data_IF_798277740953
#
_entry.id   IF_798277740953
#
_cell.length_a   1.000
_cell.length_b   1.000
_cell.length_c   1.000
_cell.angle_alpha   90.00
_cell.angle_beta   90.00
_cell.angle_gamma   90.00
#
_symmetry.space_group_name_H-M   'P 1'
#
loop_
_entity.id
_entity.type
_entity.pdbx_description
1 polymer ?
#
# COMPACT_ATOMS: atom_id res chain seq x y z
N UNK A 1 -29.94 7.40 -10.16
CA UNK A 1 -29.41 7.53 -9.01
C UNK A 1 -28.03 7.20 -8.43
N UNK A 2 -27.24 8.17 -8.04
CA UNK A 2 -25.37 7.56 -7.39
C UNK A 2 -25.71 7.21 -6.34
N UNK A 3 -24.83 6.08 -6.37
CA UNK A 3 -24.58 5.30 -4.81
C UNK A 3 -24.07 5.76 -3.71
N UNK A 4 -24.45 6.00 -2.59
CA UNK A 4 -24.04 6.70 -1.54
C UNK A 4 -22.99 5.90 -1.00
N UNK A 5 -22.07 6.67 -1.05
CA UNK A 5 -20.62 5.58 -0.70
C UNK A 5 -19.70 7.18 -0.27
N UNK A 6 -18.87 6.88 0.90
CA UNK A 6 -17.35 7.70 1.25
C UNK A 6 -16.68 6.61 1.40
N UNK A 7 -15.46 6.95 0.87
CA UNK A 7 -13.75 6.55 1.00
C UNK A 7 -12.91 7.25 1.31
N UNK A 8 -12.01 6.91 1.51
CA UNK A 8 -10.24 7.58 1.89
C UNK A 8 -9.55 7.31 1.15
N UNK A 9 -8.37 8.59 0.40
CA UNK A 9 -8.18 8.58 -0.87
C UNK A 9 -6.59 9.21 -0.34
N UNK A 10 -5.52 8.32 0.17
CA UNK A 10 -4.12 9.05 0.17
C UNK A 10 -3.37 10.00 -0.77
N UNK A 11 -2.56 10.39 -0.27
CA UNK A 11 -1.35 11.46 -1.29
C UNK A 11 -0.01 10.22 -1.13
N UNK A 12 0.05 10.22 -2.44
CA UNK A 12 1.23 8.54 -2.49
C UNK A 12 2.81 9.37 -2.14
N UNK A 13 3.08 10.79 -2.29
CA UNK A 13 4.00 11.20 -1.33
C UNK A 13 4.10 11.09 -0.18
N UNK A 14 3.13 11.18 0.51
CA UNK A 14 3.13 11.09 2.07
C UNK A 14 3.54 9.52 2.76
N UNK A 15 3.48 9.57 3.67
CA UNK A 15 4.53 8.53 4.50
C UNK A 15 3.70 7.37 3.72
N UNK A 16 4.80 6.11 3.21
CA UNK A 16 4.30 4.99 3.09
C UNK A 16 3.44 3.91 4.12
N UNK A 17 3.81 4.33 5.23
CA UNK A 17 3.11 3.70 6.10
C UNK A 17 1.55 3.85 6.24
N UNK A 18 0.85 5.46 5.49
CA UNK A 18 -0.02 5.63 5.47
C UNK A 18 -1.15 4.71 4.76
N UNK A 19 -0.52 4.04 3.81
CA UNK A 19 -1.51 2.73 3.16
C UNK A 19 -2.18 2.40 4.39
N UNK A 20 -1.57 1.84 5.59
CA UNK A 20 -2.05 0.96 6.90
C UNK A 20 -3.41 1.86 6.92
N UNK A 21 -3.23 3.07 7.35
CA UNK A 21 -4.03 4.23 7.52
C UNK A 21 -5.64 4.07 6.92
N UNK A 22 -6.00 3.32 5.87
CA UNK A 22 -7.18 2.65 5.15
C UNK A 22 -8.54 2.13 5.82
N UNK A 23 -7.90 1.19 6.85
CA UNK A 23 -8.85 1.07 7.82
C UNK A 23 -8.87 1.42 9.33
N UNK A 24 -8.00 2.61 9.31
CA UNK A 24 -8.45 3.92 10.40
C UNK A 24 -9.39 4.31 9.95
N UNK A 25 -9.88 5.09 8.36
CA UNK A 25 -10.44 5.72 8.11
C UNK A 25 -11.37 5.02 7.67
N UNK A 26 -11.97 3.72 7.00
CA UNK A 26 -13.13 3.18 6.94
C UNK A 26 -13.68 2.34 7.99
N UNK A 27 -13.08 2.24 9.43
CA UNK A 27 -13.89 2.30 10.72
C UNK A 27 -14.49 2.84 10.91
N UNK A 28 -14.19 4.58 11.17
CA UNK A 28 -14.60 5.72 11.25
C UNK A 28 -16.02 6.48 10.62
N UNK A 29 -15.77 6.08 8.70
CA UNK A 29 -16.84 5.92 8.14
C UNK A 29 -18.16 5.20 8.02
N UNK A 30 -17.41 3.88 8.59
CA UNK A 30 -17.91 2.66 8.81
C UNK A 30 -19.36 3.09 9.95
N UNK A 31 -18.75 3.60 10.98
CA UNK A 31 -19.28 3.85 12.20
C UNK A 31 -20.58 4.97 12.08
N UNK A 32 -20.03 5.94 11.08
CA UNK A 32 -20.95 6.98 11.10
C UNK A 32 -22.36 6.60 9.80
N UNK A 33 -21.63 5.51 9.03
CA UNK A 33 -22.64 4.78 8.07
C UNK A 33 -24.08 4.18 9.21
N UNK A 34 -23.22 3.14 10.17
CA UNK A 34 -24.26 2.60 11.63
C UNK A 34 -25.16 3.27 12.24
N UNK A 35 -24.66 4.59 12.08
CA UNK A 35 -25.06 6.33 12.75
C UNK A 35 -26.02 6.74 11.59
N UNK A 36 -26.68 6.01 10.47
CA UNK A 36 -27.59 6.24 9.47
C UNK A 36 -27.15 7.59 9.06
N UNK A 37 -25.76 8.27 9.06
CA UNK A 37 -25.48 9.72 7.95
C UNK A 37 -25.25 8.76 6.58
N UNK A 38 -25.29 9.79 5.91
CA UNK A 38 -25.07 10.10 4.58
C UNK A 38 -23.33 9.96 4.01
N UNK A 39 -23.02 9.58 3.21
CA UNK A 39 -21.93 9.82 3.13
C UNK A 39 -21.05 10.76 3.11
N UNK A 40 -21.90 12.33 2.34
CA UNK A 40 -21.28 13.50 2.69
C UNK A 40 -21.79 13.88 4.09
N UNK A 41 -22.58 13.74 5.01
CA UNK A 41 -22.75 14.12 6.23
C UNK A 41 -21.25 13.22 7.11
N UNK A 42 -21.12 11.96 6.83
CA UNK A 42 -19.92 11.05 7.17
C UNK A 42 -18.80 11.64 7.27
N UNK A 43 -18.11 12.17 5.91
CA UNK A 43 -17.00 13.30 5.74
C UNK A 43 -17.25 14.03 6.54
N UNK A 44 -17.93 14.68 6.82
CA UNK A 44 -18.14 16.53 7.54
C UNK A 44 -17.95 15.95 8.82
N UNK A 45 -18.50 14.82 9.14
CA UNK A 45 -18.71 14.42 10.85
C UNK A 45 -17.44 14.51 11.33
N UNK A 46 -16.40 14.17 10.64
CA UNK A 46 -15.05 14.33 11.51
C UNK A 46 -13.90 15.49 11.37
N UNK A 47 -14.46 16.33 10.39
CA UNK A 47 -13.85 17.67 11.01
C UNK A 47 -13.65 18.20 12.52
N UNK A 48 -12.70 18.63 12.72
CA UNK A 48 -12.13 19.13 14.07
C UNK A 48 -11.97 18.18 15.09
N UNK A 49 -12.31 17.17 14.91
CA UNK A 49 -11.60 15.93 15.53
C UNK A 49 -10.37 16.01 16.05
N UNK A 50 -9.86 15.14 16.93
CA UNK A 50 -8.49 14.75 17.14
C UNK A 50 -7.94 14.27 16.34
N UNK A 51 -6.93 15.28 15.27
CA UNK A 51 -5.88 14.06 14.95
C UNK A 51 -5.48 13.07 15.30
N UNK A 52 -5.37 12.00 14.41
CA UNK A 52 -4.33 10.72 15.30
C UNK A 52 -3.11 10.55 14.87
N UNK A 53 -2.31 10.81 15.22
CA UNK A 53 -0.54 11.21 15.37
C UNK A 53 0.06 10.28 13.95
N UNK A 54 -0.69 8.87 13.47
CA UNK A 54 0.32 8.65 12.74
C UNK A 54 -0.98 8.57 11.11
N UNK A 55 -2.40 8.38 11.68
CA UNK A 55 -3.89 8.35 10.48
C UNK A 55 -4.02 9.89 10.14
N UNK A 56 -3.52 10.94 10.78
CA UNK A 56 -4.19 12.51 10.48
C UNK A 56 -5.54 12.57 11.05
N UNK A 57 -6.14 13.82 10.62
CA UNK A 57 -7.48 14.17 10.90
C UNK A 57 -7.79 15.13 10.17
N UNK A 58 -9.08 15.14 10.02
CA UNK A 58 -9.76 16.91 9.55
C UNK A 58 -9.53 17.82 9.95
N UNK A 59 -9.13 18.89 9.51
CA UNK A 59 -9.01 20.03 9.98
C UNK A 59 -10.68 20.64 10.45
N UNK A 60 -10.88 21.84 11.60
CA UNK A 60 -12.26 22.41 11.60
C UNK A 60 -12.37 23.29 10.81
N UNK A 61 -11.28 23.89 9.79
CA UNK A 61 -12.08 24.96 8.78
C UNK A 61 -11.52 23.93 7.35
N UNK A 62 -11.76 22.87 7.42
CA UNK A 62 -11.94 22.37 6.27
C UNK A 62 -13.12 22.28 5.62
N UNK A 63 -13.10 22.83 3.87
CA UNK A 63 -14.09 23.30 3.41
C UNK A 63 -14.49 21.98 2.48
N UNK A 64 -15.22 21.69 2.17
CA UNK A 64 -16.08 20.83 1.15
C UNK A 64 -15.61 20.95 -0.26
N UNK A 65 -14.98 20.04 -1.00
CA UNK A 65 -14.36 20.33 -2.27
C UNK A 65 -15.66 19.57 -2.99
N UNK A 66 -15.40 19.71 -4.25
CA UNK A 66 -15.90 18.96 -5.38
C UNK A 66 -15.10 18.38 -6.38
N UNK A 67 -15.14 17.31 -6.82
CA UNK A 67 -14.45 17.00 -8.33
C UNK A 67 -15.60 15.83 -9.03
N UNK A 68 -15.30 15.77 -10.12
CA UNK A 68 -16.33 15.69 -11.08
C UNK A 68 -16.03 13.82 -11.36
N UNK A 69 -14.75 13.37 -11.06
CA UNK A 69 -14.88 12.03 -11.39
C UNK A 69 -13.56 11.53 -10.24
N UNK A 70 -13.11 10.21 -9.99
CA UNK A 70 -12.48 9.72 -9.11
C UNK A 70 -11.00 10.16 -10.07
N UNK A 71 -10.63 10.06 -11.14
CA UNK A 71 -9.31 11.22 -11.74
C UNK A 71 -9.08 12.40 -11.59
N UNK A 72 -10.34 13.08 -11.24
CA UNK A 72 -10.34 14.45 -11.09
C UNK A 72 -10.20 14.96 -9.10
N UNK A 73 -10.72 14.02 -8.54
CA UNK A 73 -9.82 13.61 -7.18
C UNK A 73 -8.24 13.18 -6.89
N UNK A 74 -8.12 12.39 -7.88
CA UNK A 74 -6.77 12.07 -7.73
C UNK A 74 -5.76 12.84 -8.12
N UNK A 75 -6.07 13.96 -9.19
CA UNK A 75 -4.92 14.83 -9.83
C UNK A 75 -5.01 16.11 -8.85
N UNK A 76 -5.87 15.94 -8.19
CA UNK A 76 -6.07 17.53 -7.19
C UNK A 76 -5.09 16.83 -5.89
N UNK A 77 -5.06 15.52 -5.40
CA UNK A 77 -4.16 15.09 -4.57
C UNK A 77 -2.98 14.71 -4.97
N UNK A 78 -2.93 14.21 -5.84
CA UNK A 78 -1.19 13.93 -6.52
C UNK A 78 -1.06 14.26 -7.94
N UNK A 79 -1.13 15.74 -7.82
CA UNK A 79 -0.67 16.20 -9.10
C UNK A 79 0.18 15.90 -10.09
N UNK A 80 1.67 15.39 -9.48
CA UNK A 80 2.95 14.88 -9.75
C UNK A 80 2.45 13.48 -9.89
N UNK A 81 1.69 12.72 -9.44
CA UNK A 81 1.32 11.22 -9.48
C UNK A 81 1.31 10.68 -11.35
N UNK A 82 1.08 9.21 -11.38
CA UNK A 82 0.66 8.82 -12.47
C UNK A 82 -0.76 8.91 -12.40
N UNK A 83 -1.23 9.11 -13.41
CA UNK A 83 -2.81 8.80 -13.71
C UNK A 83 -3.30 7.71 -13.12
N UNK A 84 -4.58 7.63 -12.48
CA UNK A 84 -5.40 6.10 -12.01
C UNK A 84 -5.03 5.22 -13.01
N UNK A 85 -4.55 4.24 -13.11
CA UNK A 85 -4.25 2.84 -13.79
C UNK A 85 -5.45 2.60 -14.65
N UNK A 86 -5.96 2.05 -15.87
CA UNK A 86 -7.31 1.58 -16.50
C UNK A 86 -7.40 0.30 -15.86
N UNK A 87 -6.85 -0.54 -14.18
CA UNK A 87 -7.77 -1.40 -13.40
C UNK A 87 -9.13 -1.82 -13.47
N UNK A 88 -8.91 -3.02 -13.34
CA UNK A 88 -10.13 -3.77 -13.83
C UNK A 88 -11.29 -3.22 -13.43
N UNK A 89 -12.48 -2.81 -14.28
CA UNK A 89 -13.50 -2.72 -14.17
C UNK A 89 -14.21 -3.23 -13.04
N UNK A 90 -14.74 -2.88 -11.70
CA UNK A 90 -16.29 -3.28 -11.03
C UNK A 90 -16.20 -1.74 -10.89
N UNK A 91 -16.81 -0.65 -11.17
CA UNK A 91 -17.26 0.54 -11.04
C UNK A 91 -19.06 0.29 -10.94
N UNK A 92 -19.70 -0.82 -11.80
CA UNK A 92 -20.73 -1.02 -12.23
C UNK A 92 -21.78 -2.63 -11.91
N UNK A 93 -20.90 -2.95 -10.90
CA UNK A 93 -20.88 -4.13 -10.73
C UNK A 93 -20.91 -5.26 -11.81
N UNK A 94 -20.53 -5.11 -12.65
CA UNK A 94 -20.33 -5.75 -13.99
C UNK A 94 -19.07 -5.94 -14.19
N UNK A 95 -18.26 -7.14 -14.50
CA UNK A 95 -17.00 -7.66 -15.12
C UNK A 95 -17.21 -6.99 -16.57
N UNK A 96 -16.02 -7.05 -16.94
CA UNK A 96 -15.73 -6.71 -18.64
C UNK A 96 -16.25 -8.00 -19.59
N UNK A 97 -16.96 -9.15 -19.18
CA UNK A 97 -17.46 -9.57 -19.79
C UNK A 97 -18.66 -10.37 -19.43
N UNK A 98 -19.51 -9.20 -18.90
CA UNK A 98 -20.61 -8.74 -18.85
C UNK A 98 -21.47 -9.92 -16.84
N UNK A 99 -20.66 -10.54 -16.29
CA UNK A 99 -20.66 -11.10 -15.22
C UNK A 99 -20.62 -10.38 -13.94
N UNK A 100 -22.16 -10.62 -13.17
CA UNK A 100 -22.55 -9.27 -12.17
C UNK A 100 -21.55 -9.63 -10.76
N UNK A 101 -20.81 -8.96 -10.52
CA UNK A 101 -20.51 -8.92 -9.09
C UNK A 101 -21.31 -8.50 -8.25
N UNK A 102 -21.54 -9.85 -6.92
CA UNK A 102 -23.37 -9.97 -6.39
C UNK A 102 -23.67 -8.30 -5.19
N UNK A 103 -24.39 -8.42 -4.97
CA UNK A 103 -24.64 -6.86 -3.80
C UNK A 103 -24.36 -6.96 -2.70
N UNK A 104 -23.17 -8.52 -2.69
CA UNK A 104 -22.65 -8.40 -0.92
C UNK A 104 -21.01 -7.80 -1.13
N UNK A 105 -20.62 -7.41 -2.28
CA UNK A 105 -19.37 -6.45 -2.50
C UNK A 105 -19.82 -5.46 -2.48
N UNK A 106 -19.80 -4.36 -1.94
CA UNK A 106 -20.09 -2.61 -1.93
C UNK A 106 -18.71 -2.53 -1.72
N UNK A 107 -17.33 -2.93 -2.21
CA UNK A 107 -16.19 -2.74 -2.13
C UNK A 107 -15.93 -2.01 -3.54
N UNK A 108 -15.60 -0.69 -3.60
CA UNK A 108 -14.61 -0.14 -4.81
C UNK A 108 -13.49 -0.55 -4.65
N UNK A 109 -13.30 -1.35 -5.49
CA UNK A 109 -11.73 -2.10 -6.15
C UNK A 109 -10.71 -0.58 -5.82
N UNK A 110 -9.44 -1.08 -5.03
CA UNK A 110 -8.77 0.26 -4.64
C UNK A 110 -7.82 0.69 -6.44
N UNK A 111 -7.73 2.36 -6.19
CA UNK A 111 -7.05 2.11 -7.49
C UNK A 111 -5.09 2.02 -7.24
N UNK A 112 -4.90 1.55 -7.82
CA UNK A 112 -3.16 1.27 -7.40
C UNK A 112 -2.26 2.26 -8.60
N UNK A 113 -1.70 3.06 -8.06
CA UNK A 113 -0.80 3.88 -8.88
C UNK A 113 0.29 2.80 -8.77
N UNK A 114 1.27 2.48 -9.08
CA UNK A 114 2.87 2.58 -9.13
C UNK A 114 3.75 3.53 -9.31
N UNK A 115 4.04 3.69 -7.91
CA UNK A 115 4.87 4.49 -8.51
C UNK A 115 6.58 4.47 -9.12
N UNK A 116 7.30 5.54 -9.50
CA UNK A 116 8.58 4.98 -9.94
C UNK A 116 9.28 3.73 -9.06
N UNK A 117 10.01 2.68 -8.89
CA UNK A 117 10.39 2.09 -8.73
C UNK A 117 11.78 1.43 -9.08
N UNK A 118 12.94 0.51 -8.18
CA UNK A 118 13.75 -0.11 -8.84
C UNK A 118 13.18 -1.74 -9.34
N UNK A 119 13.98 -1.84 -10.34
CA UNK A 119 13.48 -2.95 -11.82
C UNK A 119 13.30 -4.08 -10.47
N UNK A 120 12.03 -5.08 -11.06
CA UNK A 120 11.97 -6.08 -10.03
C UNK A 120 13.02 -7.33 -10.05
N UNK A 121 13.52 -7.45 -11.43
CA UNK A 121 14.31 -8.68 -11.62
C UNK A 121 15.50 -8.38 -11.91
N UNK A 122 16.57 -9.28 -11.49
CA UNK A 122 18.02 -9.49 -11.96
C UNK A 122 18.54 -10.78 -11.65
N UNK A 123 19.59 -10.99 -12.81
CA UNK A 123 20.55 -12.15 -12.82
C UNK A 123 22.09 -12.17 -11.85
N UNK A 124 21.91 -11.24 -11.06
CA UNK A 124 22.96 -10.67 -10.33
C UNK A 124 22.80 -11.59 -8.85
N UNK A 125 23.68 -11.38 -7.84
CA UNK A 125 23.44 -11.60 -6.74
C UNK A 125 22.57 -10.56 -6.04
N UNK A 126 21.89 -10.89 -5.12
CA UNK A 126 21.03 -10.25 -4.32
C UNK A 126 21.03 -10.28 -2.92
N UNK A 127 21.33 -9.13 -2.15
CA UNK A 127 21.48 -8.67 -0.67
C UNK A 127 20.15 -9.25 -0.38
N UNK A 128 19.86 -10.15 0.39
CA UNK A 128 18.11 -10.16 1.35
C UNK A 128 17.96 -9.66 2.94
N UNK A 129 17.01 -9.04 3.38
CA UNK A 129 16.54 -9.30 4.85
C UNK A 129 14.99 -9.88 5.07
N UNK A 130 15.27 -10.68 5.72
CA UNK A 130 14.16 -11.72 6.71
C UNK A 130 13.08 -10.31 6.89
N UNK A 131 12.01 -10.85 6.40
CA UNK A 131 10.36 -10.12 6.97
C UNK A 131 9.90 -10.92 7.82
N UNK A 132 9.75 -10.75 8.79
CA UNK A 132 9.03 -11.32 10.62
C UNK A 132 7.50 -10.63 10.62
N UNK A 133 6.49 -11.49 10.58
CA UNK A 133 5.28 -11.21 11.20
C UNK A 133 4.93 -12.05 12.54
N UNK A 134 4.16 -12.01 13.45
CA UNK A 134 3.95 -12.99 14.18
C UNK A 134 4.83 -14.02 14.87
N UNK A 135 5.96 -13.73 14.88
CA UNK A 135 7.04 -13.93 14.98
C UNK A 135 7.64 -15.51 13.62
N UNK A 136 6.67 -15.40 12.77
CA UNK A 136 7.32 -16.00 11.97
C UNK A 136 7.87 -15.22 10.48
N UNK A 137 8.72 -15.43 9.44
CA UNK A 137 9.20 -15.15 8.52
C UNK A 137 8.55 -15.38 7.89
N UNK A 138 7.86 -14.20 6.72
CA UNK A 138 6.91 -14.12 6.28
C UNK A 138 7.32 -13.51 4.65
N UNK A 139 8.26 -13.31 4.37
CA UNK A 139 9.00 -13.06 3.05
C UNK A 139 10.58 -12.13 3.23
N UNK A 140 11.24 -12.29 2.22
CA UNK A 140 12.57 -11.40 2.21
C UNK A 140 12.23 -10.14 1.29
N UNK A 141 13.07 -9.13 1.36
CA UNK A 141 13.29 -7.54 1.45
C UNK A 141 14.71 -7.98 0.39
N UNK A 142 14.57 -8.05 -0.72
CA UNK A 142 16.34 -7.71 -1.84
C UNK A 142 16.49 -6.68 -2.62
N UNK A 143 17.95 -6.65 -2.70
CA UNK A 143 18.70 -5.89 -3.59
C UNK A 143 19.34 -6.40 -4.33
N UNK A 144 19.65 -5.75 -5.35
CA UNK A 144 21.00 -6.19 -6.50
C UNK A 144 21.89 -4.81 -5.97
N UNK A 145 23.21 -5.28 -5.35
CA UNK A 145 24.29 -4.55 -5.37
C UNK A 145 24.60 -3.59 -6.24
N UNK A 146 24.21 -4.45 -7.90
CA UNK A 146 25.47 -4.35 -9.05
C UNK A 146 24.23 -3.64 -10.01
N UNK A 147 22.90 -3.55 -9.80
CA UNK A 147 21.92 -3.74 -10.94
C UNK A 147 20.66 -2.56 -9.71
N UNK A 148 19.95 -1.77 -10.71
CA UNK A 148 18.94 -0.82 -9.77
C UNK A 148 17.76 -1.58 -9.56
N UNK A 149 17.64 -2.90 -9.07
CA UNK A 149 17.34 -3.78 -8.98
C UNK A 149 16.70 -3.99 -7.23
N UNK A 150 15.41 -4.11 -6.38
CA UNK A 150 14.97 -4.30 -5.34
C UNK A 150 13.69 -4.96 -4.91
N UNK A 151 13.23 -5.40 -4.78
CA UNK A 151 11.70 -6.19 -4.53
C UNK A 151 11.23 -6.83 -3.27
N UNK A 152 9.99 -7.41 -3.51
CA UNK A 152 9.82 -8.61 -1.89
C UNK A 152 9.26 -9.72 -2.55
N UNK A 153 9.76 -10.19 -2.19
CA UNK A 153 9.28 -12.01 -2.05
C UNK A 153 8.56 -13.10 -0.87
N UNK A 154 7.57 -12.72 -1.42
CA UNK A 154 6.73 -13.47 0.31
C UNK A 154 7.05 -15.19 -0.16
N UNK A 155 7.25 -15.78 1.50
CA UNK A 155 7.53 -16.97 1.48
C UNK A 155 6.26 -18.01 0.98
N UNK A 156 6.45 -19.15 0.33
CA UNK A 156 4.80 -19.58 -0.05
C UNK A 156 4.41 -20.22 1.60
N UNK A 157 4.81 -21.11 2.32
CA UNK A 157 4.23 -21.31 3.34
C UNK A 157 3.38 -20.28 4.15
N UNK A 158 4.14 -19.14 4.07
CA UNK A 158 3.28 -17.88 4.67
C UNK A 158 2.20 -17.64 4.01
N UNK A 159 1.62 -18.12 2.78
CA UNK A 159 0.35 -17.62 2.11
C UNK A 159 -0.07 -16.32 2.14
N UNK A 160 -1.25 -15.88 2.39
CA UNK A 160 -1.45 -14.48 2.67
C UNK A 160 -0.77 -13.94 3.67
N UNK A 161 -0.47 -14.24 4.79
CA UNK A 161 0.14 -13.09 5.18
C UNK A 161 1.68 -12.73 4.82
N UNK A 162 2.42 -13.63 3.58
CA UNK A 162 3.53 -13.07 3.26
C UNK A 162 2.91 -11.88 2.06
N UNK A 163 1.84 -12.44 1.48
CA UNK A 163 1.18 -11.51 0.63
C UNK A 163 0.73 -10.21 0.88
N UNK A 164 -0.07 -9.74 1.81
CA UNK A 164 -0.75 -8.68 2.22
C UNK A 164 0.39 -7.97 2.79
N UNK A 165 1.43 -8.12 3.18
CA UNK A 165 3.10 -7.31 3.32
C UNK A 165 3.43 -6.71 2.29
N UNK A 166 3.71 -7.15 1.53
CA UNK A 166 3.72 -6.88 0.09
C UNK A 166 3.93 -5.39 -0.70
N UNK A 167 2.34 -4.88 -0.30
CA UNK A 167 2.53 -3.25 -0.96
C UNK A 167 3.03 -2.74 -0.52
N UNK A 168 3.10 -2.64 1.63
CA UNK A 168 3.88 -1.50 2.17
C UNK A 168 5.46 -1.34 1.60
N UNK A 169 5.98 -3.04 1.94
CA UNK A 169 7.40 -3.05 1.50
C UNK A 169 7.45 -2.45 -0.14
N UNK A 170 6.90 -2.66 -0.84
CA UNK A 170 6.99 -2.21 -2.61
C UNK A 170 7.29 -0.35 -2.21
N UNK A 171 5.94 0.05 -1.70
CA UNK A 171 5.96 1.45 -1.25
C UNK A 171 7.40 2.09 -0.66
N UNK A 172 7.79 1.23 0.34
CA UNK A 172 9.16 2.11 1.14
C UNK A 172 9.95 1.68 0.39
N UNK A 173 10.37 0.86 -0.68
CA UNK A 173 11.32 1.06 -1.78
C UNK A 173 11.10 2.17 -2.83
N UNK A 174 9.94 2.02 -3.28
CA UNK A 174 9.53 3.24 -4.29
C UNK A 174 10.01 4.46 -3.88
N UNK A 175 9.68 5.23 -2.47
CA UNK A 175 10.12 6.39 -2.01
C UNK A 175 11.68 6.46 -2.03
N UNK A 176 12.15 4.91 -1.49
CA UNK A 176 13.69 5.39 -1.54
C UNK A 176 14.72 5.51 -3.09
N UNK A 177 13.91 5.07 -4.16
CA UNK A 177 14.19 4.87 -5.35
C UNK A 177 13.70 6.37 -6.40
N UNK A 178 13.11 7.21 -5.10
CA UNK A 178 12.43 8.13 -6.09
C UNK A 178 13.77 9.20 -5.29
N UNK A 179 14.10 9.15 -3.89
CA UNK A 179 15.11 9.85 -3.19
C UNK A 179 16.86 9.48 -4.32
N UNK A 180 16.54 8.74 -4.99
CA UNK A 180 17.79 8.12 -6.09
C UNK A 180 18.85 7.34 -5.30
N UNK A 181 18.48 6.62 -3.77
CA UNK A 181 19.03 5.76 -3.03
C UNK A 181 19.52 4.55 -3.84
N UNK A 182 20.54 4.15 -3.19
CA UNK A 182 21.27 2.59 -4.00
C UNK A 182 19.96 1.22 -3.74
N UNK A 183 19.72 0.80 -4.21
CA UNK A 183 18.84 -0.79 -3.83
C UNK A 183 19.10 -0.98 -2.24
N UNK A 184 20.36 -1.33 -2.38
CA UNK A 184 20.84 -2.33 -1.07
C UNK A 184 21.13 -1.00 0.21
N UNK A 185 20.86 0.03 -0.06
CA UNK A 185 21.36 1.23 1.11
C UNK A 185 19.61 1.19 1.42
N UNK A 186 18.67 0.75 0.19
CA UNK A 186 16.99 1.31 0.34
C UNK A 186 16.59 -0.15 1.30
N UNK A 187 17.06 -1.10 1.28
CA UNK A 187 16.41 -2.51 2.36
C UNK A 187 17.39 -2.10 3.39
N UNK A 188 18.50 -1.89 3.59
CA UNK A 188 19.13 -1.47 5.29
C UNK A 188 17.92 -0.34 5.91
N UNK A 189 17.66 0.63 5.24
CA UNK A 189 17.25 2.20 5.69
C UNK A 189 15.80 1.03 6.20
N UNK A 190 15.05 0.28 5.26
CA UNK A 190 13.56 -0.56 5.86
C UNK A 190 13.77 -1.23 7.27
N UNK A 191 15.07 -1.29 7.92
CA UNK A 191 15.56 -1.83 9.30
C UNK A 191 14.57 -1.03 9.98
N UNK A 192 14.34 0.31 9.57
CA UNK A 192 13.97 1.46 10.51
C UNK A 192 12.30 1.35 10.66
N UNK A 193 11.69 0.72 10.12
CA UNK A 193 9.99 0.98 10.13
C UNK A 193 9.73 -0.11 11.37
N UNK A 194 9.34 0.46 12.51
CA UNK A 194 8.40 -0.75 13.72
C UNK A 194 7.34 -1.66 12.84
N UNK A 195 7.35 -2.31 13.85
CA UNK A 195 6.29 -3.76 13.63
C UNK A 195 4.89 -2.95 13.22
N UNK A 196 4.29 -3.70 11.86
CA UNK A 196 3.41 -3.48 11.51
C UNK A 196 1.92 -4.09 11.17
N UNK A 197 1.39 -4.67 11.53
CA UNK A 197 0.03 -5.83 11.76
C UNK A 197 -0.47 -6.08 9.45
N UNK A 198 0.11 -5.43 9.55
CA UNK A 198 0.05 -5.94 7.41
C UNK A 198 1.13 -6.07 7.45
N UNK A 199 2.51 -5.40 7.27
CA UNK A 199 3.63 -5.79 6.93
C UNK A 199 5.03 -6.60 7.51
N UNK A 200 4.22 -6.72 8.87
CA UNK A 200 5.74 -6.96 9.70
C UNK A 200 6.41 -5.70 9.93
N UNK A 201 7.75 -6.67 10.18
CA UNK A 201 9.05 -5.70 10.17
C UNK A 201 10.57 -6.41 10.03
N UNK A 202 11.48 -5.97 9.46
CA UNK A 202 12.68 -6.47 9.73
C UNK A 202 13.60 -6.36 11.32
N UNK A 203 12.89 -7.24 11.82
CA UNK A 203 14.34 -7.20 12.72
C UNK A 203 15.50 -6.09 12.94
N UNK A 204 15.54 -5.30 14.25
CA UNK A 204 16.54 -4.27 13.66
C UNK A 204 18.23 -5.00 13.61
N UNK A 205 18.05 -6.34 14.30
CA UNK A 205 19.65 -7.12 14.01
C UNK A 205 19.46 -8.09 13.30
N UNK A 206 18.79 -8.65 12.61
CA UNK A 206 18.53 -9.92 11.37
C UNK A 206 19.40 -9.54 10.80
N UNK A 207 20.20 -10.80 10.59
CA UNK A 207 21.13 -11.05 9.43
C UNK A 207 21.22 -10.34 7.94
N UNK A 208 21.92 -9.78 7.55
CA UNK A 208 21.85 -9.76 6.19
C UNK A 208 22.08 -10.54 5.54
N UNK A 209 21.52 -11.42 4.47
CA UNK A 209 21.86 -12.09 4.05
C UNK A 209 22.11 -12.23 2.44
N UNK A 210 23.06 -13.35 1.58
CA UNK A 210 23.74 -12.49 0.23
C UNK A 210 23.04 -14.49 -0.23
N UNK A 211 21.76 -13.79 -1.34
CA UNK A 211 21.76 -15.22 -2.53
C UNK A 211 22.36 -14.64 -3.93
N UNK A 212 23.60 -16.15 -4.47
CA UNK A 212 24.04 -15.86 -6.01
C UNK A 212 22.83 -15.42 -6.86
N UNK A 213 21.87 -15.61 -7.19
CA UNK A 213 20.50 -14.74 -7.66
C UNK A 213 19.39 -14.44 -7.37
N UNK A 214 18.58 -13.69 -8.16
CA UNK A 214 17.31 -13.28 -7.70
C UNK A 214 16.45 -15.00 -7.81
N UNK A 215 16.92 -15.54 -8.64
CA UNK A 215 16.31 -16.83 -9.05
C UNK A 215 16.58 -17.89 -8.25
N UNK A 216 18.04 -18.11 -7.64
CA UNK A 216 18.07 -18.50 -5.98
C UNK A 216 17.23 -18.63 -4.88
N UNK A 217 16.85 -17.14 -4.78
CA UNK A 217 16.13 -16.91 -3.79
C UNK A 217 14.84 -16.74 -3.96
N UNK A 218 14.58 -17.22 -4.99
CA UNK A 218 12.75 -17.90 -5.63
C UNK A 218 12.98 -18.88 -5.42
N UNK A 219 13.57 -19.75 -5.16
CA UNK A 219 13.12 -20.82 -4.89
C UNK A 219 13.51 -21.56 -3.66
N UNK A 220 14.55 -20.95 -3.06
CA UNK A 220 14.33 -20.87 -1.44
C UNK A 220 12.95 -20.27 -0.77
N UNK A 221 12.70 -19.12 -1.54
CA UNK A 221 11.55 -18.38 -0.53
C UNK A 221 10.17 -19.37 -1.06
N UNK A 222 10.51 -20.34 -2.26
CA UNK A 222 9.16 -21.14 -2.65
C UNK A 222 9.32 -22.91 -1.83
N UNK A 223 10.23 -23.45 -1.08
CA UNK A 223 10.75 -24.61 -0.51
C UNK A 223 9.70 -24.78 0.86
#
# INVERSE_FOLDING_TARGET
MGIDAAGHMRKISADPDNLTCETFWEARLTENCRNGLTAEQAIQHWAGHPEDPRCGGVPAGATVQQANSMQALWGQLNPEGPPLGEGPLIQDNVFPDGTSAGPDRLWSAPHVSNPPTYADETSTPVHFLEVTKNGEVVGFLWASPTEQAAGYLPLRYAGLEGINGRGLWLARLSNRFAEGRHPVDAIRYCRRFPYDEYSGWIEPDAPEGIAPSLAELREAANE
#
